data_IF_781325561768
#
_entry.id   IF_781325561768
#
_cell.length_a   1.000
_cell.length_b   1.000
_cell.length_c   1.000
_cell.angle_alpha   90.00
_cell.angle_beta   90.00
_cell.angle_gamma   90.00
#
_symmetry.space_group_name_H-M   'P 1'
#
loop_
_entity.id
_entity.type
_entity.pdbx_description
1 polymer ?
#
# COMPACT_ATOMS: atom_id res chain seq x y z
N UNK A 1 8.55 14.26 0.35
CA UNK A 1 8.63 12.98 -0.81
C UNK A 1 7.35 13.59 -1.63
N UNK A 2 7.31 13.01 -3.05
CA UNK A 2 6.07 13.16 -4.27
C UNK A 2 5.61 12.16 -3.75
N UNK A 3 3.84 12.82 -4.16
CA UNK A 3 2.81 11.61 -4.14
C UNK A 3 1.80 12.04 -4.70
N UNK A 4 1.05 10.86 -5.54
CA UNK A 4 0.08 11.53 -6.59
C UNK A 4 -1.59 11.00 -5.43
N UNK A 5 -1.87 11.90 -5.20
CA UNK A 5 -3.50 11.86 -4.23
C UNK A 5 -4.62 12.01 -4.65
N UNK A 6 -5.95 11.63 -3.65
CA UNK A 6 -6.94 11.76 -4.47
C UNK A 6 -7.44 12.52 -3.02
N UNK A 7 -7.56 14.10 -3.68
CA UNK A 7 -7.32 15.11 -2.65
C UNK A 7 -8.80 15.29 -1.69
N UNK A 8 -9.57 15.17 -2.48
CA UNK A 8 -11.24 14.75 -1.63
C UNK A 8 -12.17 13.88 -3.12
N UNK A 9 -13.31 14.34 -3.13
CA UNK A 9 -14.59 13.70 -3.87
C UNK A 9 -14.29 14.54 -5.59
N UNK A 10 -14.94 13.89 -6.31
CA UNK A 10 -15.12 14.41 -7.79
C UNK A 10 -13.74 13.57 -8.46
N UNK A 11 -13.71 13.96 -10.05
CA UNK A 11 -12.41 13.09 -10.70
C UNK A 11 -11.28 14.04 -10.71
N UNK A 12 -10.23 13.51 -11.09
CA UNK A 12 -8.96 13.44 -10.88
C UNK A 12 -8.00 13.25 -10.00
N UNK A 13 -6.81 13.67 -9.99
CA UNK A 13 -5.99 12.96 -8.90
C UNK A 13 -4.79 14.13 -8.73
N UNK A 14 -4.06 14.81 -7.90
CA UNK A 14 -3.16 15.61 -7.42
C UNK A 14 -1.70 14.97 -7.49
N UNK A 15 -0.40 15.37 -8.10
CA UNK A 15 0.88 15.27 -7.52
C UNK A 15 1.10 16.65 -6.57
N UNK A 16 1.86 16.25 -5.25
CA UNK A 16 2.05 16.76 -4.08
C UNK A 16 3.32 16.34 -3.99
N UNK A 17 4.16 17.71 -3.32
CA UNK A 17 4.78 17.01 -2.47
C UNK A 17 4.31 17.21 -0.64
N UNK A 18 4.47 16.20 0.21
CA UNK A 18 4.19 15.52 1.43
C UNK A 18 5.52 15.28 2.18
N UNK A 19 4.87 15.03 3.65
CA UNK A 19 6.14 14.73 4.27
C UNK A 19 6.16 12.88 4.49
N UNK A 20 7.16 12.32 4.53
CA UNK A 20 7.25 11.05 4.19
C UNK A 20 6.40 10.03 5.44
N UNK A 21 5.92 8.75 5.76
CA UNK A 21 5.31 8.50 5.92
C UNK A 21 5.93 7.97 7.71
N UNK A 22 5.12 8.19 8.76
CA UNK A 22 5.68 7.17 9.79
C UNK A 22 5.91 5.94 9.72
N UNK A 23 6.73 5.42 10.54
CA UNK A 23 7.15 3.93 10.55
C UNK A 23 6.69 3.63 11.49
N UNK A 24 5.92 3.08 11.86
CA UNK A 24 5.22 2.28 13.25
C UNK A 24 6.06 0.95 13.44
N UNK A 25 5.56 0.20 14.92
CA UNK A 25 6.63 -0.47 15.25
C UNK A 25 6.47 -1.96 14.15
N UNK A 26 5.65 -2.48 13.62
CA UNK A 26 5.34 -3.23 12.48
C UNK A 26 4.99 -3.18 11.43
N UNK A 27 5.78 -2.32 10.77
CA UNK A 27 5.47 -1.55 9.30
C UNK A 27 6.81 -1.61 9.20
N UNK A 28 7.11 -1.81 7.56
CA UNK A 28 8.19 -1.55 6.74
C UNK A 28 8.10 -0.42 5.58
N UNK A 29 9.04 0.80 6.25
CA UNK A 29 8.96 1.60 4.89
C UNK A 29 9.66 1.24 3.68
N UNK A 30 9.14 1.31 2.22
CA UNK A 30 9.31 0.79 1.37
C UNK A 30 9.86 2.25 0.36
N UNK A 31 11.05 2.46 0.16
CA UNK A 31 11.49 3.14 -1.45
C UNK A 31 10.66 2.72 -2.35
N UNK A 32 9.63 3.03 -2.90
CA UNK A 32 8.90 2.36 -4.29
C UNK A 32 10.06 2.60 -5.38
N UNK A 33 9.93 1.63 -6.54
CA UNK A 33 10.83 2.00 -7.62
C UNK A 33 10.05 1.62 -8.66
N UNK A 34 8.73 0.67 -8.34
CA UNK A 34 7.73 0.82 -9.99
C UNK A 34 6.28 0.19 -9.29
N UNK A 35 5.73 1.18 -9.67
CA UNK A 35 4.00 1.03 -9.14
C UNK A 35 3.35 0.45 -10.86
N UNK A 36 2.42 -0.28 -10.70
CA UNK A 36 1.07 -0.31 -11.34
C UNK A 36 -0.35 0.37 -11.74
N UNK A 37 -0.91 0.50 -12.50
CA UNK A 37 -1.73 1.01 -12.57
C UNK A 37 -3.15 -0.29 -12.94
N UNK A 38 -3.89 -0.29 -11.80
CA UNK A 38 -5.27 -1.13 -11.79
C UNK A 38 -6.31 -0.50 -12.10
N UNK A 39 -7.41 -1.33 -12.50
CA UNK A 39 -8.85 -0.63 -12.82
C UNK A 39 -9.45 -0.17 -12.00
N UNK A 40 -9.19 -0.34 -10.53
CA UNK A 40 -9.71 0.58 -9.04
C UNK A 40 -8.50 2.03 -9.12
N UNK A 41 -7.37 2.50 -9.84
CA UNK A 41 -7.07 3.24 -10.07
C UNK A 41 -7.77 4.67 -10.82
N UNK A 42 -8.23 3.97 -11.80
CA UNK A 42 -9.48 4.56 -12.87
C UNK A 42 -11.07 4.90 -12.17
N UNK A 43 -11.35 3.94 -11.20
CA UNK A 43 -12.43 4.09 -10.34
C UNK A 43 -12.41 5.21 -9.20
N UNK A 44 -11.32 5.17 -8.91
CA UNK A 44 -10.67 6.39 -7.77
C UNK A 44 -10.82 7.56 -8.70
N UNK A 45 -10.27 7.47 -10.05
CA UNK A 45 -9.68 8.81 -10.51
C UNK A 45 -10.74 9.59 -10.99
N UNK A 46 -11.88 8.84 -11.65
CA UNK A 46 -13.14 9.03 -12.09
C UNK A 46 -14.22 8.97 -11.08
N UNK A 47 -13.53 8.62 -10.22
CA UNK A 47 -14.60 8.88 -8.93
C UNK A 47 -16.15 8.92 -9.01
N UNK A 48 -16.64 7.19 -8.95
CA UNK A 48 -17.70 6.66 -9.46
C UNK A 48 -18.55 6.52 -8.43
N UNK A 49 -19.48 5.84 -8.22
CA UNK A 49 -20.04 5.13 -6.72
C UNK A 49 -19.51 3.83 -5.98
N UNK A 50 -18.88 3.52 -6.55
CA UNK A 50 -17.61 2.66 -6.07
C UNK A 50 -16.70 3.26 -5.04
N UNK A 51 -16.00 4.12 -5.61
CA UNK A 51 -15.01 5.05 -4.97
C UNK A 51 -15.40 6.13 -4.18
N UNK A 52 -15.95 6.71 -4.45
CA UNK A 52 -17.58 7.96 -3.44
C UNK A 52 -17.83 6.92 -2.39
N UNK A 53 -18.13 5.63 -2.22
CA UNK A 53 -18.62 4.87 -1.29
C UNK A 53 -17.52 3.89 -0.35
N UNK A 54 -16.37 3.66 -1.17
CA UNK A 54 -15.08 3.25 0.15
C UNK A 54 -13.86 4.04 -0.28
N UNK A 55 -13.88 4.92 -0.67
CA UNK A 55 -12.43 5.58 -0.63
C UNK A 55 -12.50 6.68 0.77
N UNK A 56 -11.38 6.82 1.25
CA UNK A 56 -11.00 7.57 2.66
C UNK A 56 -10.00 8.83 1.81
N UNK A 57 -10.74 9.77 1.54
CA UNK A 57 -10.12 11.45 1.10
C UNK A 57 -9.46 12.09 2.47
N UNK A 58 -7.99 12.51 2.24
CA UNK A 58 -7.36 12.56 0.97
C UNK A 58 -6.18 11.54 1.88
N UNK A 59 -6.40 10.51 0.07
CA UNK A 59 -5.30 9.51 0.05
C UNK A 59 -4.91 9.07 -0.91
N UNK A 60 -3.42 9.16 -0.72
CA UNK A 60 -2.32 8.64 -1.65
C UNK A 60 -2.68 7.07 -2.22
N UNK A 61 -2.63 7.05 -3.43
CA UNK A 61 -3.26 6.25 -3.91
C UNK A 61 -2.32 5.04 -4.42
N UNK A 62 -3.01 4.01 -5.25
CA UNK A 62 -1.48 2.91 -5.52
C UNK A 62 -1.63 1.89 -4.51
N UNK A 63 -2.11 0.50 -5.11
CA UNK A 63 -1.80 -0.86 -4.39
C UNK A 63 -1.22 -1.80 -5.18
N UNK A 64 -0.42 -1.84 -6.20
CA UNK A 64 0.36 -2.74 -6.65
C UNK A 64 1.93 -1.70 -7.07
N UNK A 65 2.71 -2.43 -6.23
CA UNK A 65 3.90 -1.91 -6.08
C UNK A 65 5.18 -2.74 -5.51
N UNK A 66 6.07 -2.20 -6.34
CA UNK A 66 7.86 -3.04 -5.49
C UNK A 66 8.74 -1.66 -5.27
N UNK A 67 9.59 -2.23 -3.97
CA UNK A 67 10.86 -1.23 -4.01
C UNK A 67 11.80 -2.03 -3.34
N UNK A 68 12.60 -1.42 -2.56
CA UNK A 68 13.90 -1.64 -1.65
C UNK A 68 13.18 -0.98 -0.43
N UNK A 69 13.32 -2.11 0.92
CA UNK A 69 12.73 -1.39 2.47
C UNK A 69 13.94 -0.58 2.42
N UNK A 70 13.28 0.59 3.42
CA UNK A 70 14.23 1.88 3.96
C UNK A 70 14.91 1.63 4.88
N UNK A 71 13.51 1.28 5.76
CA UNK A 71 13.74 1.10 7.41
C UNK A 71 12.50 0.21 7.52
N UNK A 72 12.45 -0.27 8.73
CA UNK A 72 11.60 -1.17 9.51
C UNK A 72 11.28 -0.61 10.64
N UNK A 73 9.97 -0.96 11.13
CA UNK A 73 9.83 -0.96 12.54
C UNK A 73 10.44 -1.83 13.41
N UNK A 74 10.54 -1.50 14.84
CA UNK A 74 11.32 -2.21 16.10
C UNK A 74 10.99 -3.52 16.45
N UNK A 75 9.51 -4.07 15.86
CA UNK A 75 9.23 -5.00 15.75
C UNK A 75 9.06 -6.13 14.99
N UNK A 76 9.47 -5.61 13.94
CA UNK A 76 9.72 -6.48 12.61
C UNK A 76 11.42 -6.85 12.45
N UNK A 77 11.09 -8.45 12.57
CA UNK A 77 12.25 -8.99 12.59
C UNK A 77 12.27 -10.03 11.28
N UNK A 78 11.38 -10.19 10.63
CA UNK A 78 11.55 -10.86 9.23
C UNK A 78 11.95 -10.04 8.07
N UNK A 79 12.34 -8.64 8.15
CA UNK A 79 12.74 -8.00 7.06
C UNK A 79 13.41 -6.86 7.14
N UNK A 80 14.74 -7.12 6.19
CA UNK A 80 15.53 -5.96 6.71
C UNK A 80 15.70 -4.90 5.47
N UNK A 81 16.64 -3.80 5.96
CA UNK A 81 16.54 -2.44 5.22
C UNK A 81 17.37 -3.45 3.91
N UNK A 82 17.14 -2.74 2.84
CA UNK A 82 17.87 -3.07 1.63
C UNK A 82 17.36 -4.25 1.00
N UNK A 83 16.22 -5.21 1.28
CA UNK A 83 15.41 -5.90 0.71
C UNK A 83 14.77 -5.58 -0.43
N UNK A 84 14.82 -6.37 -1.09
CA UNK A 84 14.03 -6.21 -2.62
C UNK A 84 12.38 -6.40 -2.21
N UNK A 85 11.60 -5.78 -2.16
CA UNK A 85 10.05 -6.44 -1.81
C UNK A 85 8.66 -6.08 -2.71
N UNK A 86 7.60 -6.62 -2.91
CA UNK A 86 6.92 -6.60 -2.88
C UNK A 86 5.54 -6.33 -1.87
N UNK A 87 4.56 -5.14 -1.82
CA UNK A 87 3.89 -4.97 -1.30
C UNK A 87 2.16 -5.82 -1.69
N UNK A 88 1.78 -6.16 -0.70
CA UNK A 88 0.27 -6.92 -1.05
C UNK A 88 -0.83 -5.63 -0.13
N UNK A 89 -1.92 -5.61 -1.10
CA UNK A 89 -3.20 -3.94 -0.65
C UNK A 89 -4.05 -4.54 0.11
N UNK A 90 -3.78 -5.68 0.63
CA UNK A 90 -5.02 -6.32 1.33
C UNK A 90 -4.09 -6.04 3.06
N UNK A 91 -4.77 -4.78 3.93
CA UNK A 91 -4.03 -5.47 5.07
C UNK A 91 -5.13 -5.50 6.10
N UNK A 92 -5.00 -6.93 6.29
CA UNK A 92 -6.08 -7.65 7.11
C UNK A 92 -5.98 -7.45 8.71
N UNK A 93 -7.24 -7.74 9.57
CA UNK A 93 -6.91 -7.90 11.08
C UNK A 93 -6.17 -8.46 11.77
N UNK A 94 -5.83 -9.60 11.56
CA UNK A 94 -5.23 -10.77 11.46
C UNK A 94 -6.54 -11.28 13.29
N UNK A 95 -7.26 -10.62 13.87
CA UNK A 95 -8.00 -11.08 15.14
C UNK A 95 -9.58 -11.51 14.78
N UNK A 96 -10.10 -11.33 13.70
CA UNK A 96 -11.32 -11.69 13.36
C UNK A 96 -11.66 -13.05 13.10
N UNK A 97 -12.61 -13.90 13.46
CA UNK A 97 -13.00 -15.44 13.13
C UNK A 97 -12.75 -16.24 11.59
N UNK A 98 -12.26 -15.06 10.65
CA UNK A 98 -11.76 -15.10 9.53
C UNK A 98 -10.31 -15.28 9.36
N UNK A 99 -9.37 -14.39 10.03
CA UNK A 99 -8.38 -14.53 9.93
C UNK A 99 -7.73 -15.12 11.13
N UNK A 100 -8.71 -16.04 12.30
CA UNK A 100 -8.27 -16.79 13.08
C UNK A 100 -8.37 -17.76 12.57
N UNK A 101 -8.90 -18.54 11.53
CA UNK A 101 -9.19 -19.43 11.06
C UNK A 101 -8.60 -19.85 9.56
N UNK A 102 -7.48 -18.86 9.10
CA UNK A 102 -6.93 -18.89 7.93
C UNK A 102 -7.52 -18.27 6.74
N UNK A 103 -8.69 -17.75 7.03
CA UNK A 103 -9.26 -17.29 5.68
C UNK A 103 -9.07 -15.70 5.82
N UNK A 104 -7.82 -15.35 5.65
CA UNK A 104 -7.86 -13.60 5.94
C UNK A 104 -8.05 -12.98 4.65
N UNK A 105 -8.47 -13.57 3.20
CA UNK A 105 -9.03 -13.16 2.25
C UNK A 105 -10.19 -12.71 2.86
N UNK A 106 -11.14 -13.30 3.58
CA UNK A 106 -12.30 -13.19 3.85
C UNK A 106 -12.38 -12.08 5.27
N UNK A 107 -11.13 -11.29 5.25
CA UNK A 107 -11.60 -10.69 6.26
C UNK A 107 -12.63 -9.96 6.65
N UNK A 108 -13.25 -9.34 7.50
CA UNK A 108 -14.32 -8.45 7.56
C UNK A 108 -13.77 -7.07 7.91
N UNK A 109 -12.66 -6.69 8.16
CA UNK A 109 -12.13 -5.52 8.58
C UNK A 109 -10.67 -5.31 7.72
N UNK A 110 -10.68 -5.97 6.46
CA UNK A 110 -9.58 -5.25 5.45
C UNK A 110 -9.54 -3.96 5.53
N UNK A 111 -8.20 -3.31 5.40
CA UNK A 111 -7.80 -1.78 5.54
C UNK A 111 -6.73 -1.94 3.84
N UNK A 112 -7.77 -1.36 2.90
CA UNK A 112 -7.01 -1.36 1.45
C UNK A 112 -6.01 -0.32 1.47
N UNK A 113 -4.78 -0.36 0.82
CA UNK A 113 -3.45 0.71 0.59
C UNK A 113 -4.00 0.80 -0.34
N UNK A 114 -3.97 2.44 -0.10
CA UNK A 114 -4.56 3.44 -1.57
C UNK A 114 -5.90 3.58 -1.50
N UNK A 115 -6.46 2.75 -0.62
CA UNK A 115 -7.96 3.32 -0.41
C UNK A 115 -8.48 3.69 0.92
N UNK A 116 -8.22 3.09 1.96
CA UNK A 116 -8.39 3.17 3.01
C UNK A 116 -7.01 3.77 4.07
N UNK A 117 -5.91 3.54 3.44
CA UNK A 117 -4.61 3.84 3.70
C UNK A 117 -4.04 4.62 2.72
N UNK A 118 -3.14 5.37 3.55
CA UNK A 118 -1.96 5.98 1.87
C UNK A 118 -1.21 4.72 1.33
N UNK A 119 -0.97 4.81 -0.31
CA UNK A 119 -0.63 3.45 -1.31
C UNK A 119 0.89 4.08 -1.81
N UNK A 120 0.91 3.15 -2.87
CA UNK A 120 2.52 3.06 -3.28
C UNK A 120 2.47 4.10 -4.96
N UNK A 121 1.75 4.96 -4.73
CA UNK A 121 2.01 6.21 -5.96
C UNK A 121 2.80 7.11 -5.28
N UNK A 122 3.73 7.10 -4.72
CA UNK A 122 4.55 7.89 -4.11
C UNK A 122 5.75 7.22 -3.75
N UNK A 123 7.16 8.26 -3.53
CA UNK A 123 8.49 8.13 -3.65
C UNK A 123 8.77 6.62 -2.30
N UNK A 124 7.74 7.01 -1.04
CA UNK A 124 7.81 6.35 -0.19
C UNK A 124 6.72 5.72 0.15
N UNK A 125 6.05 4.52 0.74
CA UNK A 125 5.01 4.11 1.15
C UNK A 125 5.33 2.86 2.46
N UNK A 126 4.39 3.16 3.89
CA UNK A 126 4.70 2.19 5.10
C UNK A 126 3.41 1.57 4.84
N UNK A 127 3.67 0.06 5.07
CA UNK A 127 2.77 -1.28 5.33
C UNK A 127 3.46 -1.98 6.25
N UNK A 128 2.55 -2.71 7.04
CA UNK A 128 2.72 -4.25 7.49
C UNK A 128 3.17 -4.74 7.26
N UNK A 129 4.46 -5.45 7.99
CA UNK A 129 5.46 -6.68 7.52
C UNK A 129 4.73 -7.58 7.12
N UNK A 130 3.34 -8.54 7.49
CA UNK A 130 2.71 -8.99 7.16
C UNK A 130 2.13 -9.32 5.90
N UNK A 131 1.75 -7.86 5.19
CA UNK A 131 2.08 -7.71 3.74
C UNK A 131 3.04 -7.32 3.39
N UNK A 132 3.96 -7.52 3.24
CA UNK A 132 5.75 -7.50 2.55
C UNK A 132 6.04 -8.74 2.19
N UNK A 133 6.16 -9.30 0.88
CA UNK A 133 6.93 -10.15 0.12
C UNK A 133 8.23 -10.24 -0.11
N UNK A 134 9.07 -10.46 -0.09
CA UNK A 134 10.55 -10.55 -0.69
C UNK A 134 10.63 -11.06 -1.99
N UNK A 135 11.21 -10.74 -2.56
CA UNK A 135 11.17 -11.04 -4.62
C UNK A 135 13.00 -11.14 -4.17
N UNK A 136 12.56 -12.69 -5.30
CA UNK A 136 13.60 -13.34 -5.68
C UNK A 136 14.73 -12.75 -6.09
N UNK A 137 16.06 -12.98 -6.47
CA UNK A 137 17.23 -11.77 -7.29
C UNK A 137 16.81 -13.08 -8.39
N UNK A 138 17.38 -11.93 -9.40
CA UNK A 138 17.04 -12.42 -11.04
C UNK A 138 15.43 -12.17 -11.36
N UNK A 139 14.27 -11.80 -10.94
CA UNK A 139 13.11 -11.14 -11.18
C UNK A 139 13.52 -10.11 -11.51
N UNK A 140 12.91 -10.11 -12.95
CA UNK A 140 12.50 -8.44 -13.15
C UNK A 140 11.80 -7.59 -12.93
N UNK A 141 11.72 -6.64 -12.42
CA UNK A 141 10.84 -5.75 -12.05
C UNK A 141 9.68 -5.86 -13.17
N UNK A 142 9.70 -5.69 -14.38
CA UNK A 142 8.93 -5.83 -15.15
C UNK A 142 7.83 -6.93 -15.37
N UNK A 143 8.16 -7.81 -14.37
CA UNK A 143 7.23 -9.40 -13.99
C UNK A 143 6.51 -8.94 -12.92
N UNK A 144 6.62 -7.58 -12.50
CA UNK A 144 5.24 -7.36 -11.60
C UNK A 144 4.26 -6.45 -12.23
#
# INVERSE_FOLDING_TARGET
>A
MRALIKPGPGPGLELVEQAAPDVGPVDVLIAVKRAAICGTDLHIFDWDDWAAGEVVTPVTIGHEFFGVVEAVGDQVTSIEPGERVAGEGHVTCGTCRNCRAGNQHLCRNTVGVGIHRDGGFADLVAIPASNVYRVPEGLSLIHI
#
